data_IF_912626908783
#
_entry.id   IF_912626908783
#
_cell.length_a   1.000
_cell.length_b   1.000
_cell.length_c   1.000
_cell.angle_alpha   90.00
_cell.angle_beta   90.00
_cell.angle_gamma   90.00
#
_symmetry.space_group_name_H-M   'P 1'
#
loop_
_entity.id
_entity.type
_entity.pdbx_description
1 polymer ?
#
# COMPACT_ATOMS: atom_id res chain seq x y z
N UNK A 1 11.85 -4.39 23.92
CA UNK A 1 13.16 -4.47 23.06
C UNK A 1 12.05 -4.12 21.44
N UNK A 2 11.02 -3.78 21.58
CA UNK A 2 10.46 -3.07 20.33
C UNK A 2 11.11 -2.79 18.97
N UNK A 3 11.84 -2.16 19.46
CA UNK A 3 12.44 -1.52 18.69
C UNK A 3 13.58 -2.08 17.88
N UNK A 4 14.08 -3.23 18.30
CA UNK A 4 15.20 -4.23 17.49
C UNK A 4 14.83 -4.29 16.00
N UNK A 5 13.38 -5.18 16.34
CA UNK A 5 13.27 -5.56 14.65
C UNK A 5 12.45 -4.54 13.98
N UNK A 6 12.47 -3.20 13.89
CA UNK A 6 11.78 -2.12 13.08
C UNK A 6 13.20 -1.44 12.35
N UNK A 7 14.19 -1.71 12.92
CA UNK A 7 15.24 -1.13 12.68
C UNK A 7 16.10 -1.60 11.32
N UNK A 8 16.18 -0.76 10.51
CA UNK A 8 16.89 -0.87 9.10
C UNK A 8 17.83 0.09 8.77
N UNK A 9 19.15 -1.10 8.19
CA UNK A 9 20.50 -0.32 8.82
C UNK A 9 21.11 -0.63 7.78
N UNK A 10 22.19 0.22 7.00
CA UNK A 10 23.38 0.09 6.27
C UNK A 10 24.66 0.13 6.80
N UNK A 11 25.45 -0.81 7.12
CA UNK A 11 27.14 -0.49 7.16
C UNK A 11 27.88 -1.03 6.89
N UNK A 12 27.93 -0.08 5.52
CA UNK A 12 29.38 0.15 4.89
C UNK A 12 30.24 0.41 5.54
N UNK A 13 31.88 0.18 5.25
CA UNK A 13 33.45 0.28 5.84
C UNK A 13 33.43 1.73 6.39
N UNK A 14 33.71 1.92 7.32
CA UNK A 14 33.67 2.77 8.09
C UNK A 14 34.72 4.34 7.32
N UNK A 15 35.96 3.70 6.58
CA UNK A 15 36.62 4.77 6.19
C UNK A 15 35.87 5.61 4.71
N UNK A 16 35.18 4.95 4.10
CA UNK A 16 34.50 6.20 2.81
C UNK A 16 33.12 6.65 3.13
N UNK A 17 32.92 6.45 4.35
CA UNK A 17 31.52 7.19 4.72
C UNK A 17 31.18 8.43 5.34
N UNK A 18 32.49 8.89 5.17
CA UNK A 18 32.18 10.40 6.07
C UNK A 18 32.16 11.46 5.05
N UNK A 19 32.31 11.38 4.19
CA UNK A 19 32.31 12.32 3.15
C UNK A 19 30.66 11.93 1.99
N UNK A 20 29.72 10.65 2.67
CA UNK A 20 28.85 10.36 1.48
C UNK A 20 27.57 10.63 2.61
N UNK A 21 27.14 12.32 1.93
CA UNK A 21 25.94 12.90 2.37
C UNK A 21 24.97 12.36 1.31
N UNK A 22 24.80 11.47 0.35
CA UNK A 22 23.70 11.35 -0.47
C UNK A 22 23.60 10.19 -0.11
N UNK A 23 23.96 9.40 0.63
CA UNK A 23 23.66 8.34 1.18
C UNK A 23 22.19 8.41 2.36
N UNK A 24 23.01 9.76 3.38
CA UNK A 24 22.39 10.01 4.29
C UNK A 24 21.11 10.73 4.29
N UNK A 25 20.66 11.42 3.31
CA UNK A 25 19.63 12.16 3.03
C UNK A 25 18.56 11.13 2.96
N UNK A 26 17.66 12.05 3.45
CA UNK A 26 15.94 11.31 3.70
C UNK A 26 15.44 11.41 2.57
N UNK A 27 14.66 10.15 1.92
CA UNK A 27 13.81 10.37 0.57
C UNK A 27 12.72 10.53 0.78
N UNK A 28 12.22 11.54 0.32
CA UNK A 28 10.67 11.64 -0.49
C UNK A 28 10.02 10.24 0.30
N UNK A 29 9.84 9.13 -0.56
CA UNK A 29 8.72 8.26 -0.36
C UNK A 29 9.32 7.38 1.18
N UNK A 30 10.20 8.09 1.93
CA UNK A 30 10.02 7.37 3.04
C UNK A 30 9.34 8.24 4.23
N UNK A 31 8.80 9.35 3.78
CA UNK A 31 7.67 10.20 4.44
C UNK A 31 6.62 9.90 5.22
N UNK A 32 6.48 9.60 6.77
CA UNK A 32 5.62 9.35 7.38
C UNK A 32 5.63 7.83 7.57
N UNK A 33 6.41 6.96 7.04
CA UNK A 33 7.01 5.83 6.89
C UNK A 33 8.24 5.34 8.16
N UNK A 34 8.89 5.91 7.77
CA UNK A 34 10.60 5.96 8.55
C UNK A 34 10.60 7.86 9.84
N UNK A 35 11.01 7.00 10.64
CA UNK A 35 11.32 8.12 11.36
C UNK A 35 12.69 8.98 10.62
N UNK A 36 12.55 10.15 11.27
CA UNK A 36 13.89 11.24 10.58
C UNK A 36 15.15 10.68 10.96
N UNK A 37 16.22 11.06 9.57
CA UNK A 37 17.40 10.35 9.76
C UNK A 37 18.06 10.93 10.93
N UNK A 38 17.57 11.88 11.24
CA UNK A 38 18.77 11.80 13.21
C UNK A 38 18.37 11.29 13.78
N UNK A 39 17.27 10.60 14.10
CA UNK A 39 16.79 10.18 15.13
C UNK A 39 16.99 8.79 15.86
N UNK A 40 17.67 7.88 15.01
CA UNK A 40 18.08 6.38 15.68
C UNK A 40 19.44 6.84 16.00
N UNK A 41 20.59 7.21 15.30
CA UNK A 41 21.69 7.39 16.06
C UNK A 41 22.13 9.18 15.85
N UNK A 42 22.96 9.09 16.42
CA UNK A 42 24.18 10.65 16.91
C UNK A 42 25.42 10.54 16.56
N UNK A 43 25.82 11.33 16.10
CA UNK A 43 27.35 11.17 15.48
C UNK A 43 27.73 10.60 13.81
N UNK A 44 28.54 9.70 13.52
CA UNK A 44 28.96 9.45 12.54
C UNK A 44 28.36 8.32 11.41
N UNK A 45 27.36 7.67 12.38
CA UNK A 45 26.21 6.84 11.46
C UNK A 45 24.96 7.82 11.55
N UNK A 46 24.72 8.90 11.72
CA UNK A 46 23.62 9.69 11.25
C UNK A 46 22.88 9.47 9.69
N UNK A 47 21.57 9.21 9.23
CA UNK A 47 20.93 8.72 8.01
C UNK A 47 21.53 7.19 7.51
N UNK A 48 22.19 6.51 8.90
CA UNK A 48 22.39 5.13 7.96
C UNK A 48 21.88 4.49 8.55
N UNK A 49 21.17 4.07 9.63
CA UNK A 49 20.37 3.68 10.51
C UNK A 49 19.03 4.33 10.30
N UNK A 50 17.74 3.28 9.75
CA UNK A 50 16.17 3.99 9.70
C UNK A 50 15.69 3.06 10.80
N UNK A 51 14.74 4.24 10.87
CA UNK A 51 13.88 2.88 12.16
C UNK A 51 12.47 3.45 11.37
N UNK A 52 11.57 2.30 11.61
CA UNK A 52 10.11 2.72 11.23
C UNK A 52 9.68 3.52 11.94
N UNK A 53 8.34 3.72 11.66
CA UNK A 53 7.10 4.99 12.79
C UNK A 53 6.58 4.11 13.05
N UNK A 54 6.01 4.62 14.38
CA UNK A 54 5.40 3.87 15.03
C UNK A 54 4.09 2.84 14.80
N UNK A 55 3.53 3.74 13.68
CA UNK A 55 2.61 3.63 13.20
C UNK A 55 2.75 2.95 11.57
N UNK A 56 3.59 2.52 11.26
CA UNK A 56 4.31 2.10 9.87
C UNK A 56 4.22 0.59 10.44
N UNK A 57 3.63 -0.17 9.37
CA UNK A 57 3.57 -1.72 9.98
C UNK A 57 3.76 -2.48 8.28
N UNK A 58 4.34 -3.64 8.09
CA UNK A 58 4.77 -4.61 6.70
C UNK A 58 3.43 -5.70 6.57
N UNK A 59 2.97 -5.83 5.67
CA UNK A 59 2.03 -6.71 5.50
C UNK A 59 2.61 -7.94 5.56
N UNK A 60 1.50 -8.53 6.33
CA UNK A 60 1.88 -9.95 6.31
C UNK A 60 0.39 -10.49 6.11
N UNK A 61 0.51 -11.82 4.96
CA UNK A 61 -0.71 -12.46 4.36
C UNK A 61 -0.36 -13.84 4.11
N UNK A 62 -1.22 -15.44 4.75
CA UNK A 62 -1.16 -16.64 4.56
C UNK A 62 -1.34 -16.64 2.99
N UNK A 63 -0.22 -17.98 2.60
CA UNK A 63 -0.67 -18.19 1.11
C UNK A 63 -1.77 -18.71 0.44
N UNK A 64 -2.98 -19.08 1.57
CA UNK A 64 -4.19 -19.28 1.64
C UNK A 64 -5.48 -18.09 1.26
N UNK A 65 -4.72 -17.27 2.18
CA UNK A 65 -5.80 -15.80 2.34
C UNK A 65 -5.60 -15.23 0.95
N UNK A 66 -4.47 -15.48 0.48
CA UNK A 66 -3.81 -14.72 -0.64
C UNK A 66 -4.27 -14.99 -1.80
N UNK A 67 -4.67 -16.64 -1.60
CA UNK A 67 -5.33 -16.69 -2.99
C UNK A 67 -6.82 -16.82 -3.13
N UNK A 68 -7.24 -16.63 -1.76
CA UNK A 68 -8.69 -16.54 -1.88
C UNK A 68 -9.00 -15.03 -1.85
N UNK A 69 -8.03 -14.38 -1.34
CA UNK A 69 -8.76 -12.27 -1.66
C UNK A 69 -8.13 -12.66 -3.12
N UNK A 70 -7.16 -13.42 -3.92
CA UNK A 70 -6.99 -13.34 -4.95
C UNK A 70 -8.42 -13.40 -6.08
N UNK A 71 -9.21 -14.46 -5.78
CA UNK A 71 -10.20 -14.82 -6.04
C UNK A 71 -11.67 -13.67 -6.13
N UNK A 72 -11.54 -13.17 -4.84
CA UNK A 72 -12.53 -12.27 -4.59
C UNK A 72 -12.42 -11.10 -5.26
N UNK A 73 -11.39 -10.39 -5.62
CA UNK A 73 -10.71 -9.75 -6.59
C UNK A 73 -11.07 -9.97 -7.91
N UNK A 74 -10.85 -10.82 -8.53
CA UNK A 74 -10.84 -11.31 -10.25
C UNK A 74 -12.92 -11.53 -10.08
N UNK A 75 -13.44 -12.26 -9.29
CA UNK A 75 -14.94 -12.48 -9.04
C UNK A 75 -15.23 -10.56 -8.89
N UNK A 76 -14.98 -9.75 -8.54
CA UNK A 76 -15.09 -8.36 -8.89
C UNK A 76 -14.92 -7.90 -9.81
N UNK A 77 -13.78 -8.00 -10.31
CA UNK A 77 -13.33 -7.56 -12.06
C UNK A 77 -14.04 -8.27 -13.02
N UNK A 78 -14.76 -9.11 -12.81
CA UNK A 78 -15.57 -9.95 -13.85
C UNK A 78 -16.72 -9.05 -13.87
N UNK A 79 -17.27 -8.54 -12.34
CA UNK A 79 -18.73 -8.40 -12.01
C UNK A 79 -18.97 -6.65 -13.08
N UNK A 80 -17.94 -6.19 -13.46
CA UNK A 80 -17.70 -4.95 -14.14
C UNK A 80 -17.83 -5.39 -15.44
N UNK A 81 -17.24 -6.33 -15.64
CA UNK A 81 -17.10 -6.71 -17.06
C UNK A 81 -18.36 -7.56 -17.98
N UNK A 82 -19.37 -7.21 -17.38
CA UNK A 82 -20.45 -8.13 -18.39
C UNK A 82 -20.87 -8.17 -19.53
N UNK A 83 -20.11 -7.38 -20.46
CA UNK A 83 -20.53 -7.40 -21.60
C UNK A 83 -19.50 -7.12 -22.78
N UNK A 84 -17.67 -7.12 -22.05
CA UNK A 84 -17.03 -6.41 -23.21
C UNK A 84 -15.49 -7.32 -22.84
N UNK A 85 -15.34 -8.63 -24.01
CA UNK A 85 -14.17 -8.89 -23.90
C UNK A 85 -13.28 -8.69 -24.98
N UNK A 86 -13.40 -7.61 -25.49
CA UNK A 86 -12.66 -7.33 -27.18
C UNK A 86 -11.78 -6.02 -26.40
N UNK A 87 -11.87 -5.64 -25.37
CA UNK A 87 -10.38 -4.75 -24.76
C UNK A 87 -9.12 -5.23 -24.56
N UNK A 88 -9.21 -6.36 -24.83
CA UNK A 88 -7.25 -6.75 -24.37
C UNK A 88 -6.21 -5.75 -25.37
N UNK A 89 -6.37 -5.34 -26.56
CA UNK A 89 -5.68 -4.49 -27.50
C UNK A 89 -5.40 -3.36 -26.91
N UNK A 90 -6.81 -2.23 -26.67
CA UNK A 90 -6.67 -0.91 -26.51
C UNK A 90 -7.24 -0.31 -25.47
N UNK A 91 -7.76 -1.68 -24.15
CA UNK A 91 -8.00 -0.98 -22.97
C UNK A 91 -6.97 -0.84 -22.22
N UNK A 92 -7.41 -0.23 -21.10
CA UNK A 92 -6.17 0.08 -20.18
C UNK A 92 -6.00 -1.51 -18.71
N UNK A 93 -4.96 -1.82 -19.00
CA UNK A 93 -4.26 -3.28 -18.46
C UNK A 93 -5.20 -3.31 -16.85
N UNK A 94 -5.61 -4.40 -16.51
CA UNK A 94 -5.32 -4.74 -14.86
C UNK A 94 -4.58 -5.58 -14.45
N UNK A 95 -3.49 -5.24 -13.55
CA UNK A 95 -2.80 -6.55 -13.57
C UNK A 95 -2.51 -6.93 -11.70
N UNK A 96 -2.94 -8.11 -11.29
CA UNK A 96 -2.87 -8.26 -9.97
C UNK A 96 -1.27 -9.13 -9.41
N UNK A 97 -0.07 -8.69 -8.68
CA UNK A 97 0.92 -8.93 -8.91
C UNK A 97 1.52 -9.11 -9.75
N UNK A 98 1.45 -8.11 -10.88
CA UNK A 98 2.20 -8.13 -11.78
C UNK A 98 1.74 -9.40 -13.08
N UNK A 99 0.58 -9.76 -12.38
CA UNK A 99 -0.17 -10.91 -13.39
C UNK A 99 -1.51 -10.16 -14.31
N UNK A 100 -1.33 -10.18 -15.83
CA UNK A 100 -2.07 -9.51 -16.42
C UNK A 100 -3.54 -10.20 -15.91
N UNK A 101 -5.03 -9.52 -15.68
CA UNK A 101 -6.31 -10.25 -15.57
C UNK A 101 -7.25 -9.57 -16.32
N UNK A 102 -7.11 -8.54 -16.45
CA UNK A 102 -8.25 -7.56 -17.55
C UNK A 102 -7.92 -7.01 -18.08
N UNK A 103 -8.63 -6.02 -19.19
CA UNK A 103 -8.21 -4.65 -19.88
C UNK A 103 -9.88 -4.14 -19.20
N UNK A 104 -9.86 -2.73 -19.22
CA UNK A 104 -10.78 -2.09 -18.67
C UNK A 104 -10.87 -0.94 -19.88
N UNK A 105 -12.02 -0.60 -20.66
CA UNK A 105 -12.28 0.75 -20.98
C UNK A 105 -11.68 1.85 -20.36
N UNK A 106 -11.18 2.84 -21.09
CA UNK A 106 -10.62 3.94 -20.70
C UNK A 106 -11.19 5.10 -19.66
N UNK A 107 -12.74 5.01 -19.99
CA UNK A 107 -13.31 5.49 -19.80
C UNK A 107 -14.39 5.45 -18.40
N UNK A 108 -14.11 4.14 -17.79
CA UNK A 108 -14.59 3.67 -16.48
C UNK A 108 -13.42 3.63 -15.42
N UNK A 109 -12.18 3.65 -16.02
CA UNK A 109 -10.91 3.36 -15.23
C UNK A 109 -11.22 4.51 -13.57
N UNK A 110 -11.92 5.55 -13.79
CA UNK A 110 -11.81 6.98 -12.56
C UNK A 110 -13.22 6.70 -11.86
N UNK A 111 -13.93 5.63 -12.02
CA UNK A 111 -15.39 5.17 -11.86
C UNK A 111 -14.89 3.47 -10.94
N UNK A 112 -14.12 2.77 -11.66
CA UNK A 112 -13.44 1.75 -11.19
C UNK A 112 -12.57 1.58 -10.24
N UNK A 113 -11.58 2.94 -9.70
CA UNK A 113 -10.47 2.83 -9.18
C UNK A 113 -11.59 3.56 -7.70
N UNK A 114 -12.90 4.44 -7.93
CA UNK A 114 -13.08 4.86 -7.03
C UNK A 114 -14.23 3.73 -6.33
N UNK A 115 -14.88 2.68 -7.08
CA UNK A 115 -15.66 1.89 -6.44
C UNK A 115 -14.47 0.82 -5.65
N UNK A 116 -13.69 0.39 -6.03
CA UNK A 116 -12.70 -0.47 -5.79
C UNK A 116 -12.29 0.60 -4.23
N UNK A 117 -11.77 1.33 -4.33
CA UNK A 117 -11.29 1.90 -2.98
C UNK A 117 -12.36 2.10 -1.99
N UNK A 118 -13.73 2.42 -2.40
CA UNK A 118 -14.50 2.37 -1.37
C UNK A 118 -15.10 1.59 -0.64
N UNK A 119 -15.09 0.25 -1.99
CA UNK A 119 -15.27 -1.42 -0.92
C UNK A 119 -14.33 -1.78 -0.44
N UNK A 120 -13.03 -1.58 -0.87
CA UNK A 120 -11.86 -2.04 0.32
C UNK A 120 -12.10 -0.83 1.60
N UNK A 121 -12.40 0.01 1.34
CA UNK A 121 -12.90 0.91 3.47
C UNK A 121 -14.46 0.34 3.97
N UNK A 122 -14.83 -0.26 3.29
CA UNK A 122 -15.98 -1.14 3.55
C UNK A 122 -15.97 -2.27 3.71
N UNK A 123 -14.76 -2.92 3.99
CA UNK A 123 -14.25 -4.51 4.25
C UNK A 123 -14.55 -5.69 3.14
N UNK A 124 -14.91 -5.02 1.91
CA UNK A 124 -15.30 -6.27 1.14
C UNK A 124 -14.22 -7.05 0.69
N UNK A 125 -12.59 -6.28 0.71
CA UNK A 125 -11.82 -7.62 1.18
C UNK A 125 -11.55 -7.92 2.14
N UNK A 126 -12.20 -7.84 3.29
CA UNK A 126 -11.79 -8.67 4.54
C UNK A 126 -10.76 -7.48 5.31
N UNK A 127 -9.75 -7.65 6.43
CA UNK A 127 -8.88 -7.14 6.77
C UNK A 127 -7.96 -7.10 6.39
N UNK A 128 -7.94 -7.60 5.26
CA UNK A 128 -6.26 -7.93 4.24
C UNK A 128 -5.77 -6.39 3.46
N UNK A 129 -4.74 -5.96 3.63
CA UNK A 129 -4.16 -4.77 3.11
C UNK A 129 -4.12 -4.82 1.33
N UNK A 130 -5.17 -3.93 0.81
CA UNK A 130 -5.04 -4.26 -0.58
C UNK A 130 -5.29 -3.07 -1.23
N UNK A 131 -3.70 -2.82 -2.10
CA UNK A 131 -3.47 -1.91 -2.74
C UNK A 131 -3.80 -1.57 -4.21
N UNK A 132 -4.43 -0.34 -4.16
CA UNK A 132 -4.80 -0.27 -5.98
C UNK A 132 -4.01 0.92 -6.26
N UNK A 133 -3.56 0.63 -7.39
CA UNK A 133 -2.36 1.97 -7.84
C UNK A 133 -2.61 2.23 -9.55
N UNK A 134 -2.93 3.57 -9.81
CA UNK A 134 -3.28 3.38 -11.14
C UNK A 134 -2.07 4.55 -11.92
N UNK A 135 -1.10 3.80 -12.84
CA UNK A 135 0.07 3.77 -13.35
C UNK A 135 -0.21 4.83 -14.44
N UNK A 136 -0.02 6.07 -14.47
CA UNK A 136 -0.34 6.91 -15.55
C UNK A 136 0.93 7.61 -16.49
N UNK A 137 2.41 6.36 -16.47
CA UNK A 137 3.03 6.91 -17.02
C UNK A 137 3.34 6.03 -18.61
N UNK A 138 4.46 5.90 -18.63
CA UNK A 138 4.66 4.94 -20.08
C UNK A 138 3.67 3.87 -20.45
N UNK A 139 3.34 2.99 -19.38
CA UNK A 139 2.40 1.94 -19.31
C UNK A 139 1.28 2.26 -18.25
N UNK A 140 0.30 2.91 -19.19
CA UNK A 140 -0.81 2.92 -18.69
C UNK A 140 -1.46 1.44 -17.78
N UNK A 141 -1.52 1.65 -16.45
CA UNK A 141 -2.49 0.30 -16.23
C UNK A 141 -2.80 0.73 -14.83
N UNK A 142 -3.73 -0.25 -14.43
CA UNK A 142 -4.08 -0.35 -12.69
C UNK A 142 -3.25 -1.57 -11.92
N UNK A 143 -2.62 -1.45 -11.54
CA UNK A 143 -1.96 -2.05 -10.45
C UNK A 143 -2.85 -3.08 -9.20
N UNK A 144 -2.70 -3.76 -8.85
CA UNK A 144 -3.59 -4.25 -7.06
C UNK A 144 -2.91 -5.19 -6.77
N UNK A 145 -2.17 -4.54 -5.54
CA UNK A 145 -0.82 -5.70 -4.76
C UNK A 145 -1.77 -5.97 -3.58
N UNK A 146 -1.50 -7.45 -3.52
CA UNK A 146 -2.05 -8.11 -2.44
C UNK A 146 -1.00 -8.67 -1.26
N UNK A 147 0.15 -8.93 -2.36
CA UNK A 147 1.35 -9.52 -1.90
C UNK A 147 1.71 -9.16 -0.16
N UNK A 148 2.29 -9.88 0.32
CA UNK A 148 3.63 -9.92 1.84
C UNK A 148 4.63 -9.00 1.83
N UNK A 149 5.08 -8.51 2.44
CA UNK A 149 6.15 -7.45 2.69
C UNK A 149 5.84 -5.66 1.95
N UNK A 150 4.65 -5.87 1.45
CA UNK A 150 4.40 -3.89 1.73
C UNK A 150 4.48 -3.12 2.63
N UNK A 151 5.41 -2.25 2.96
CA UNK A 151 4.93 -1.04 3.86
C UNK A 151 4.17 -0.05 3.44
N UNK A 152 3.21 -0.51 4.82
CA UNK A 152 2.01 0.19 4.64
C UNK A 152 1.87 1.04 6.11
N UNK A 153 0.70 1.97 6.10
CA UNK A 153 0.65 2.95 7.43
C UNK A 153 -0.73 3.45 6.90
N UNK A 154 -1.55 3.45 8.26
CA UNK A 154 -3.21 3.98 8.26
C UNK A 154 -3.46 5.36 7.84
N UNK A 155 -4.09 5.67 7.00
CA UNK A 155 -4.40 7.44 7.04
C UNK A 155 -5.84 7.45 7.25
N UNK A 156 -5.77 8.48 8.10
CA UNK A 156 -7.49 9.11 8.55
C UNK A 156 -7.94 9.50 6.64
N UNK A 157 -9.28 8.99 5.80
CA UNK A 157 -9.87 9.42 4.76
C UNK A 157 -11.11 10.61 5.27
N UNK A 158 -10.36 11.91 4.68
CA UNK A 158 -11.18 12.82 4.14
C UNK A 158 -12.01 13.49 3.27
N UNK A 159 -13.19 13.35 2.81
CA UNK A 159 -13.95 13.89 2.08
C UNK A 159 -14.54 14.71 2.10
N UNK A 160 -14.25 15.67 1.29
CA UNK A 160 -15.68 17.37 1.24
C UNK A 160 -14.75 17.93 2.69
N UNK A 161 -14.10 17.76 3.47
CA UNK A 161 -13.64 18.09 4.48
C UNK A 161 -13.94 17.82 5.81
N UNK A 162 -14.89 16.36 5.33
CA UNK A 162 -15.24 15.79 6.57
C UNK A 162 -14.77 14.22 6.68
N UNK A 163 -14.59 13.87 8.19
CA UNK A 163 -13.88 12.36 8.01
C UNK A 163 -14.74 11.28 7.84
N UNK A 164 -14.73 10.49 6.83
CA UNK A 164 -14.99 9.60 6.51
C UNK A 164 -15.47 8.84 7.64
N UNK A 165 -14.79 8.50 8.64
CA UNK A 165 -15.23 7.90 9.65
C UNK A 165 -16.44 8.38 10.76
N UNK A 166 -16.15 9.74 10.59
CA UNK A 166 -17.57 10.60 11.22
C UNK A 166 -19.11 10.33 10.27
N UNK A 167 -19.13 9.70 9.15
CA UNK A 167 -20.09 10.22 8.51
C UNK A 167 -20.58 8.82 8.04
N UNK A 168 -19.44 7.89 8.28
CA UNK A 168 -19.98 6.50 8.16
C UNK A 168 -19.67 5.78 9.36
N UNK A 169 -20.97 5.54 10.40
CA UNK A 169 -20.85 4.71 11.28
C UNK A 169 -20.57 3.72 11.52
N UNK A 170 -20.43 2.68 9.74
CA UNK A 170 -20.23 1.28 10.19
C UNK A 170 -18.83 1.25 9.89
N UNK A 171 -18.18 2.20 9.71
CA UNK A 171 -16.39 2.03 9.66
C UNK A 171 -16.31 2.53 11.63
N UNK A 172 -17.16 2.98 12.23
CA UNK A 172 -16.55 3.34 13.46
C UNK A 172 -16.67 2.21 14.35
N UNK A 173 -17.92 1.30 13.57
CA UNK A 173 -17.96 -0.21 14.89
C UNK A 173 -16.68 -0.97 14.40
N UNK A 174 -16.60 -1.03 13.47
CA UNK A 174 -15.36 -2.15 13.07
C UNK A 174 -13.92 -2.15 13.91
N UNK A 175 -13.40 -0.35 14.00
CA UNK A 175 -12.62 -0.42 14.75
C UNK A 175 -12.41 -1.20 16.06
N UNK A 176 -13.73 -1.02 16.80
CA UNK A 176 -13.63 -2.07 17.83
C UNK A 176 -13.65 -3.62 17.76
N UNK A 177 -13.46 -4.18 16.72
CA UNK A 177 -13.22 -5.48 16.09
C UNK A 177 -11.73 -5.63 15.63
N UNK A 178 -11.17 -4.77 15.94
CA UNK A 178 -9.60 -4.55 14.84
C UNK A 178 -9.07 -4.59 16.55
N UNK A 179 -8.29 -6.11 16.96
CA UNK A 179 -7.74 -6.12 17.97
C UNK A 179 -6.26 -6.05 17.33
N UNK A 180 -5.91 -5.53 18.15
CA UNK A 180 -4.07 -5.31 17.49
C UNK A 180 -3.28 -6.82 18.45
N UNK A 181 -2.96 -7.26 16.87
CA UNK A 181 -2.66 -8.55 17.90
C UNK A 181 -1.05 -8.37 17.98
N UNK A 182 -0.94 -8.80 19.12
CA UNK A 182 0.57 -8.32 19.97
C UNK A 182 1.55 -9.24 19.01
#
# INVERSE_FOLDING_TARGET
NISIPRSVGFYPDQVKISKMFSVRKYHPSQYLYFCSSDVPERGPQVGLVSQLSVLSSITNILTSEXLDLEKKICEYIRSYYKDDISYFETGFPITIENALVASLNPNMICDFVTDFRRRKRMGFFGNLEVGITLVRDHMNEIRINIGAGRLVRPFLVVDNGELMMDVCPELESRLDDMTFSD
#
